data_IF_792589659121
#
_entry.id   IF_792589659121
#
_cell.length_a   1.000
_cell.length_b   1.000
_cell.length_c   1.000
_cell.angle_alpha   90.00
_cell.angle_beta   90.00
_cell.angle_gamma   90.00
#
_symmetry.space_group_name_H-M   'P 1'
#
loop_
_entity.id
_entity.type
_entity.pdbx_description
1 polymer ?
#
# COMPACT_ATOMS: atom_id res chain seq x y z
N UNK A 1 -20.73 21.93 11.92
CA UNK A 1 -19.85 22.59 10.51
C UNK A 1 -20.18 23.39 9.95
N UNK A 2 -19.91 24.90 9.36
CA UNK A 2 -20.23 25.69 8.47
C UNK A 2 -19.53 25.49 7.10
N UNK A 3 -20.60 24.63 5.65
CA UNK A 3 -19.79 24.79 5.10
C UNK A 3 -20.16 25.33 3.90
N UNK A 4 -19.19 25.99 3.07
CA UNK A 4 -19.05 26.99 1.83
C UNK A 4 -20.16 26.14 0.74
N UNK A 5 -20.38 26.47 -0.09
CA UNK A 5 -20.67 25.97 -1.52
C UNK A 5 -20.16 24.57 -2.11
N UNK A 6 -18.88 25.10 -2.06
CA UNK A 6 -17.89 23.98 -2.59
C UNK A 6 -18.16 22.55 -1.87
N UNK A 7 -17.80 22.79 -0.54
CA UNK A 7 -18.15 21.80 0.21
C UNK A 7 -19.80 20.71 0.22
N UNK A 8 -20.63 22.21 0.11
CA UNK A 8 -21.89 21.33 0.60
C UNK A 8 -22.60 20.71 -0.53
N UNK A 9 -21.63 20.90 -2.22
CA UNK A 9 -21.98 20.23 -3.50
C UNK A 9 -21.26 18.82 -3.32
N UNK A 10 -20.05 18.60 -2.52
CA UNK A 10 -19.26 17.94 -2.59
C UNK A 10 -19.57 16.25 -1.44
N UNK A 11 -21.17 17.35 -0.25
CA UNK A 11 -21.21 16.11 0.40
C UNK A 11 -22.82 15.68 -0.03
N UNK A 12 -23.61 16.35 -0.91
CA UNK A 12 -24.93 16.40 -1.35
C UNK A 12 -24.55 15.77 -2.69
N UNK A 13 -23.31 15.82 -3.49
CA UNK A 13 -23.18 14.75 -4.60
C UNK A 13 -23.47 13.17 -3.96
N UNK A 14 -23.11 12.69 -3.30
CA UNK A 14 -23.05 11.51 -3.35
C UNK A 14 -24.63 11.00 -2.58
N UNK A 15 -24.43 11.41 -1.77
CA UNK A 15 -25.77 10.95 -0.99
C UNK A 15 -27.08 11.40 -1.13
N UNK A 16 -27.60 12.42 -1.98
CA UNK A 16 -28.43 12.66 -2.84
C UNK A 16 -28.76 12.71 -4.30
N UNK A 17 -27.58 13.46 -5.23
CA UNK A 17 -27.61 13.65 -6.49
C UNK A 17 -27.20 12.30 -7.35
N UNK A 18 -26.65 11.65 -7.08
CA UNK A 18 -25.91 10.44 -8.00
C UNK A 18 -26.98 9.42 -7.44
N UNK A 19 -27.11 9.32 -6.06
CA UNK A 19 -28.31 8.02 -5.69
C UNK A 19 -29.72 8.17 -6.69
N UNK A 20 -30.19 9.80 -7.13
CA UNK A 20 -31.79 9.76 -7.38
C UNK A 20 -31.27 9.63 -9.04
N UNK A 21 -30.23 10.03 -9.43
CA UNK A 21 -30.16 9.82 -10.72
C UNK A 21 -29.92 8.52 -11.48
N UNK A 22 -29.13 7.77 -10.21
CA UNK A 22 -29.19 6.51 -11.59
C UNK A 22 -30.14 5.73 -10.14
N UNK A 23 -31.49 6.04 -9.92
CA UNK A 23 -32.19 5.58 -9.40
C UNK A 23 -33.40 4.66 -9.99
N UNK A 24 -33.18 4.84 -11.58
CA UNK A 24 -33.81 4.11 -12.62
C UNK A 24 -32.79 2.84 -13.04
N UNK A 25 -31.59 2.58 -12.72
CA UNK A 25 -30.35 1.70 -13.26
C UNK A 25 -30.91 0.39 -12.16
N UNK A 26 -30.15 -0.23 -13.25
CA UNK A 26 -30.86 -2.12 -12.14
C UNK A 26 -29.45 -2.04 -11.39
N UNK A 27 -29.71 -2.56 -9.83
CA UNK A 27 -28.08 -2.54 -9.34
C UNK A 27 -27.35 -0.84 -9.31
N UNK A 28 -28.40 0.53 -8.64
CA UNK A 28 -28.03 1.59 -8.15
C UNK A 28 -26.44 1.22 -7.77
N UNK A 29 -25.25 1.86 -8.49
CA UNK A 29 -24.14 1.68 -7.66
C UNK A 29 -23.71 2.66 -6.33
N UNK A 30 -25.27 4.08 -6.52
CA UNK A 30 -25.37 4.89 -5.73
C UNK A 30 -26.29 4.67 -4.41
N UNK A 31 -26.82 3.86 -4.41
CA UNK A 31 -28.23 3.99 -3.55
C UNK A 31 -27.35 3.62 -2.39
N UNK A 32 -26.47 2.79 -1.81
CA UNK A 32 -25.61 2.86 -0.39
C UNK A 32 -24.07 3.39 -0.53
N UNK A 33 -23.71 4.37 -1.36
CA UNK A 33 -22.11 4.64 -1.89
C UNK A 33 -21.95 5.66 -0.59
N UNK A 34 -21.01 4.84 0.03
CA UNK A 34 -20.40 5.68 1.32
C UNK A 34 -18.89 5.35 0.86
N UNK A 35 -17.81 6.11 0.78
CA UNK A 35 -16.35 5.84 1.09
C UNK A 35 -16.21 5.63 2.71
N UNK A 36 -15.68 4.58 2.46
CA UNK A 36 -15.16 4.39 4.05
C UNK A 36 -14.14 4.90 4.61
N UNK A 37 -14.42 5.56 6.10
CA UNK A 37 -13.88 6.58 6.91
C UNK A 37 -11.98 5.99 6.94
N UNK A 38 -11.39 6.69 7.22
CA UNK A 38 -9.74 6.45 7.31
C UNK A 38 -10.06 5.87 8.86
N UNK A 39 -10.58 5.79 9.71
CA UNK A 39 -11.35 4.61 10.70
C UNK A 39 -11.46 3.73 10.25
N UNK A 40 -12.43 3.40 9.33
CA UNK A 40 -12.52 2.02 8.47
C UNK A 40 -11.46 1.36 8.22
N UNK A 41 -10.71 1.96 6.98
CA UNK A 41 -9.40 1.56 6.63
C UNK A 41 -8.66 0.86 7.84
N UNK A 42 -7.67 1.88 8.72
CA UNK A 42 -7.12 1.31 9.52
C UNK A 42 -7.65 -0.06 10.07
N UNK A 43 -8.70 -0.01 10.63
CA UNK A 43 -9.47 -0.85 11.65
C UNK A 43 -9.88 -2.09 11.10
N UNK A 44 -10.08 -2.41 9.68
CA UNK A 44 -10.52 -3.39 8.59
C UNK A 44 -9.64 -4.52 8.93
N UNK A 45 -8.20 -4.97 8.94
CA UNK A 45 -7.81 -5.96 9.69
C UNK A 45 -8.18 -6.73 10.82
N UNK A 46 -8.54 -5.70 11.94
CA UNK A 46 -9.00 -6.05 13.14
C UNK A 46 -10.17 -6.63 12.97
N UNK A 47 -10.95 -6.04 11.97
CA UNK A 47 -12.68 -6.76 11.90
C UNK A 47 -12.09 -7.71 11.45
N UNK A 48 -11.70 -8.13 10.22
CA UNK A 48 -11.64 -9.39 9.46
C UNK A 48 -10.99 -10.91 10.30
N UNK A 49 -10.27 -9.99 11.16
CA UNK A 49 -9.78 -10.84 12.13
C UNK A 49 -10.65 -11.49 13.44
N UNK A 50 -11.47 -9.75 13.67
CA UNK A 50 -12.62 -10.84 14.36
C UNK A 50 -13.53 -11.35 13.71
N UNK A 51 -13.99 -11.28 12.69
CA UNK A 51 -14.96 -12.07 11.82
C UNK A 51 -14.45 -13.64 11.85
N UNK A 52 -13.10 -13.59 11.82
CA UNK A 52 -12.46 -15.10 11.20
C UNK A 52 -12.00 -16.15 12.45
N UNK A 53 -11.94 -15.29 13.93
CA UNK A 53 -11.97 -16.07 15.11
C UNK A 53 -12.15 -15.70 16.17
N UNK A 54 -13.05 -14.58 16.23
CA UNK A 54 -14.05 -14.37 17.33
C UNK A 54 -15.27 -13.73 17.08
N UNK A 55 -16.16 -14.50 15.95
CA UNK A 55 -17.01 -14.11 15.57
C UNK A 55 -18.42 -13.68 17.11
N UNK A 56 -18.76 -14.95 17.58
CA UNK A 56 -19.32 -14.53 18.64
C UNK A 56 -19.17 -12.99 19.63
N UNK A 57 -17.68 -13.08 20.23
CA UNK A 57 -17.62 -11.82 20.60
C UNK A 57 -18.02 -10.47 20.06
N UNK A 58 -18.04 -10.51 18.20
CA UNK A 58 -18.17 -8.95 17.73
C UNK A 58 -19.62 -8.85 17.69
N UNK A 59 -20.58 -10.35 17.25
CA UNK A 59 -21.63 -9.99 17.50
C UNK A 59 -22.34 -9.60 18.67
N UNK A 60 -21.84 -10.18 19.58
CA UNK A 60 -22.19 -9.54 21.42
C UNK A 60 -21.87 -7.96 21.83
N UNK A 61 -20.64 -7.65 20.81
CA UNK A 61 -20.01 -6.44 20.96
C UNK A 61 -21.11 -5.56 20.55
N UNK A 62 -21.62 -5.92 19.13
CA UNK A 62 -22.37 -4.87 18.05
C UNK A 62 -23.81 -5.17 18.73
N UNK A 63 -24.53 -6.05 19.52
CA UNK A 63 -25.92 -6.30 20.10
C UNK A 63 -25.62 -5.22 21.72
N UNK A 64 -24.36 -5.47 22.05
CA UNK A 64 -24.79 -4.56 23.36
C UNK A 64 -24.45 -3.22 22.82
N UNK A 65 -23.48 -2.82 22.01
CA UNK A 65 -23.91 -1.04 21.24
C UNK A 65 -25.37 -0.98 20.71
N UNK A 66 -25.97 -1.70 19.45
CA UNK A 66 -27.29 -1.13 19.37
C UNK A 66 -28.05 -0.96 20.69
N UNK A 67 -27.83 -2.14 21.49
CA UNK A 67 -28.40 -1.63 23.10
C UNK A 67 -28.34 -0.91 23.48
N UNK A 68 -27.58 -0.47 23.70
CA UNK A 68 -26.77 0.96 24.24
C UNK A 68 -27.08 2.41 23.90
N UNK A 69 -26.96 2.34 22.45
CA UNK A 69 -27.32 3.53 21.37
C UNK A 69 -28.68 3.62 21.19
N UNK A 70 -29.56 2.41 20.59
CA UNK A 70 -30.97 2.31 20.22
C UNK A 70 -30.38 2.17 18.52
N UNK A 71 -30.93 1.53 18.00
CA UNK A 71 -30.98 0.58 16.76
C UNK A 71 -31.12 1.44 15.78
N UNK A 72 -32.18 2.93 16.16
CA UNK A 72 -32.00 4.12 15.26
C UNK A 72 -31.20 4.71 14.69
N UNK A 73 -30.20 4.45 16.21
CA UNK A 73 -28.92 6.27 15.99
C UNK A 73 -27.90 4.95 15.55
N UNK A 74 -27.82 3.88 15.90
CA UNK A 74 -26.73 2.85 15.05
C UNK A 74 -26.34 2.81 13.41
N UNK A 75 -27.52 2.47 12.97
CA UNK A 75 -27.99 3.31 11.53
C UNK A 75 -27.02 4.21 11.20
N UNK A 76 -26.79 5.57 12.19
CA UNK A 76 -26.21 6.82 11.50
C UNK A 76 -24.49 6.30 11.60
N UNK A 77 -24.45 5.30 12.20
CA UNK A 77 -22.36 5.14 12.53
C UNK A 77 -22.34 3.56 11.81
N UNK A 78 -23.07 2.72 11.02
CA UNK A 78 -22.62 1.76 10.47
C UNK A 78 -22.51 2.10 8.94
N UNK A 79 -21.25 1.70 8.32
CA UNK A 79 -20.84 1.81 6.87
C UNK A 79 -20.77 0.38 6.09
N UNK A 80 -20.53 0.72 4.74
CA UNK A 80 -20.56 -0.29 3.87
C UNK A 80 -19.02 -1.07 4.21
N UNK A 81 -18.46 -2.51 4.61
CA UNK A 81 -16.96 -2.85 4.61
C UNK A 81 -16.17 -2.72 3.47
N UNK A 82 -15.01 -2.79 4.00
CA UNK A 82 -14.22 -2.76 2.14
C UNK A 82 -14.59 -4.14 1.56
N UNK A 83 -14.25 -3.76 0.40
CA UNK A 83 -14.95 -4.69 -0.65
C UNK A 83 -13.87 -6.54 -0.56
N UNK A 84 -13.28 -6.20 -0.05
CA UNK A 84 -12.24 -7.85 0.16
C UNK A 84 -13.14 -8.58 1.22
N UNK A 85 -13.89 -7.56 2.18
CA UNK A 85 -14.39 -8.27 3.20
C UNK A 85 -15.92 -8.39 3.15
N UNK A 86 -16.75 -7.56 2.26
CA UNK A 86 -17.88 -7.87 1.88
C UNK A 86 -18.23 -9.13 1.00
N UNK A 87 -16.81 -9.74 -0.04
CA UNK A 87 -17.13 -10.22 -0.69
C UNK A 87 -17.05 -12.03 -0.05
N UNK A 88 -15.81 -11.85 1.26
CA UNK A 88 -16.15 -12.82 2.13
C UNK A 88 -17.28 -13.43 3.13
N UNK A 89 -17.42 -11.94 3.48
CA UNK A 89 -18.40 -11.95 4.62
C UNK A 89 -19.80 -11.13 4.48
N UNK A 90 -21.10 -11.84 4.65
CA UNK A 90 -22.07 -11.36 3.54
C UNK A 90 -23.22 -10.48 5.19
N UNK A 91 -23.18 -11.09 6.09
CA UNK A 91 -23.88 -11.09 7.45
C UNK A 91 -23.21 -10.57 8.13
N UNK A 92 -23.12 -9.79 8.41
CA UNK A 92 -23.10 -8.86 10.02
C UNK A 92 -23.29 -7.34 9.47
N UNK A 93 -23.53 -6.94 11.07
CA UNK A 93 -23.79 -5.41 10.68
C UNK A 93 -22.19 -4.68 11.14
N UNK A 94 -21.56 -3.72 10.11
CA UNK A 94 -20.88 -2.86 10.41
C UNK A 94 -21.01 -1.87 10.82
N UNK A 95 -20.10 -2.01 12.05
CA UNK A 95 -20.07 -0.53 12.88
C UNK A 95 -18.87 0.28 12.21
N UNK A 96 -18.81 1.52 11.96
CA UNK A 96 -18.37 2.38 11.66
C UNK A 96 -16.62 2.29 12.67
N UNK A 97 -15.30 2.43 12.39
CA UNK A 97 -14.23 1.89 12.43
C UNK A 97 -13.56 2.69 13.56
N UNK A 98 -14.42 3.54 14.04
CA UNK A 98 -13.84 4.29 14.90
C UNK A 98 -14.62 3.91 16.46
N UNK A 99 -15.47 3.41 16.27
CA UNK A 99 -16.22 2.71 17.53
C UNK A 99 -15.12 1.22 18.29
N UNK A 100 -14.38 1.01 17.23
CA UNK A 100 -13.05 0.22 17.92
C UNK A 100 -12.24 0.43 18.51
N UNK A 101 -12.01 1.95 18.97
CA UNK A 101 -11.04 2.31 20.13
C UNK A 101 -11.48 3.14 21.56
N UNK A 102 -10.80 2.13 22.31
CA UNK A 102 -11.27 2.31 23.52
C UNK A 102 -11.67 3.87 23.73
N UNK A 103 -11.07 4.49 23.25
CA UNK A 103 -10.88 6.06 23.62
C UNK A 103 -12.12 6.68 23.02
N UNK A 104 -12.58 6.48 22.00
CA UNK A 104 -13.99 6.88 21.42
C UNK A 104 -15.42 6.13 21.93
N UNK A 105 -14.91 5.28 23.18
CA UNK A 105 -15.90 4.85 24.16
C UNK A 105 -16.01 5.73 24.78
N UNK A 106 -16.63 6.77 24.76
CA UNK A 106 -16.79 8.11 26.05
C UNK A 106 -17.56 8.82 25.93
N UNK A 107 -18.47 9.23 27.21
CA UNK A 107 -19.90 9.89 27.49
C UNK A 107 -19.74 11.17 26.28
N UNK A 108 -18.63 12.12 26.06
CA UNK A 108 -17.98 12.82 25.47
C UNK A 108 -18.50 13.10 23.74
N UNK A 109 -17.70 11.56 23.31
CA UNK A 109 -17.81 10.95 21.45
C UNK A 109 -19.10 11.27 21.62
N UNK A 110 -19.59 10.34 22.37
CA UNK A 110 -21.30 9.96 22.28
C UNK A 110 -22.26 11.32 22.10
N UNK A 111 -21.95 11.92 22.78
CA UNK A 111 -22.83 13.23 22.69
C UNK A 111 -22.50 14.20 21.95
N UNK A 112 -20.99 13.98 21.29
CA UNK A 112 -20.55 15.08 20.08
C UNK A 112 -20.97 14.04 18.52
N UNK A 113 -21.17 12.82 18.84
CA UNK A 113 -21.24 11.99 17.28
C UNK A 113 -22.81 11.88 17.18
N UNK A 114 -23.52 11.38 17.91
CA UNK A 114 -24.58 10.59 18.13
C UNK A 114 -25.89 11.97 18.89
N UNK A 115 -25.21 12.72 19.64
CA UNK A 115 -26.34 13.41 20.47
C UNK A 115 -26.85 12.80 21.85
N UNK A 116 -26.54 11.80 22.65
CA UNK A 116 -26.68 11.07 23.41
C UNK A 116 -26.00 10.82 24.42
N UNK A 117 -26.33 11.37 26.40
CA UNK A 117 -25.87 11.49 27.16
C UNK A 117 -25.78 9.44 27.75
N UNK A 118 -24.56 8.82 27.78
CA UNK A 118 -24.88 7.47 28.23
C UNK A 118 -24.13 7.78 29.65
N UNK A 119 -24.87 6.44 30.24
CA UNK A 119 -24.02 6.43 31.85
C UNK A 119 -23.01 5.62 32.03
N UNK A 120 -22.14 5.91 33.34
CA UNK A 120 -21.16 4.82 32.83
C UNK A 120 -20.87 3.95 32.64
N UNK A 121 -21.94 3.08 33.09
CA UNK A 121 -22.16 1.42 33.29
C UNK A 121 -22.32 1.42 32.28
N UNK A 122 -23.21 1.65 31.48
CA UNK A 122 -23.46 1.52 30.11
C UNK A 122 -22.33 1.44 29.00
N UNK A 123 -21.17 2.59 29.04
CA UNK A 123 -20.05 2.69 28.87
C UNK A 123 -18.80 1.65 29.12
N UNK A 124 -18.97 1.24 30.03
CA UNK A 124 -18.08 0.46 31.06
C UNK A 124 -18.41 -0.72 30.52
N UNK A 125 -19.34 -1.72 30.30
CA UNK A 125 -19.89 -2.69 29.90
C UNK A 125 -19.62 -2.69 28.19
N UNK A 126 -19.52 -1.64 27.16
CA UNK A 126 -18.90 -1.47 25.74
C UNK A 126 -17.74 -1.77 25.78
N UNK A 127 -16.81 -1.52 26.61
CA UNK A 127 -15.50 -1.27 26.89
C UNK A 127 -15.66 -2.66 27.08
N UNK A 128 -15.84 -3.48 28.52
CA UNK A 128 -15.78 -4.73 28.73
C UNK A 128 -15.90 -5.90 27.34
N UNK A 129 -16.61 -5.27 26.38
CA UNK A 129 -17.10 -6.26 25.42
C UNK A 129 -15.73 -6.35 24.33
N UNK A 130 -15.51 -5.20 24.07
CA UNK A 130 -14.36 -4.39 22.97
C UNK A 130 -13.02 -5.07 23.57
N UNK A 131 -12.96 -5.38 25.35
CA UNK A 131 -11.65 -6.10 26.00
C UNK A 131 -11.51 -7.13 25.20
N UNK A 132 -13.03 -7.91 25.05
CA UNK A 132 -12.91 -9.21 25.35
C UNK A 132 -12.64 -9.98 23.62
N UNK A 133 -13.31 -8.90 22.93
CA UNK A 133 -12.24 -8.72 21.59
C UNK A 133 -10.90 -9.02 21.37
N UNK A 134 -10.42 -7.45 21.61
CA UNK A 134 -8.86 -7.23 21.62
C UNK A 134 -8.27 -8.33 22.21
N UNK A 135 -8.61 -8.97 23.31
CA UNK A 135 -7.69 -10.00 24.26
C UNK A 135 -7.77 -11.03 22.98
N UNK A 136 -8.53 -11.50 22.59
CA UNK A 136 -8.76 -12.46 21.37
C UNK A 136 -7.73 -12.59 19.89
N UNK A 137 -7.56 -10.87 19.56
CA UNK A 137 -7.27 -11.22 18.36
C UNK A 137 -5.99 -9.83 17.54
N UNK A 138 -6.33 -9.15 19.08
CA UNK A 138 -5.33 -8.25 19.48
C UNK A 138 -5.61 -6.78 19.46
N UNK A 139 -5.00 -5.59 19.68
CA UNK A 139 -5.73 -4.63 19.18
C UNK A 139 -5.56 -3.56 18.23
N UNK A 140 -7.07 -2.95 17.67
CA UNK A 140 -6.83 -2.50 16.43
C UNK A 140 -5.67 -1.22 15.90
N UNK A 141 -4.98 -1.39 14.92
CA UNK A 141 -3.94 -0.40 14.30
C UNK A 141 -4.72 0.83 14.15
N UNK A 142 -4.50 2.17 14.78
CA UNK A 142 -4.79 2.82 14.30
C UNK A 142 -4.83 4.10 12.96
N UNK A 143 -3.26 3.40 12.24
CA UNK A 143 -3.13 3.78 11.11
C UNK A 143 -3.53 3.03 9.75
N UNK A 144 -3.73 4.10 8.87
CA UNK A 144 -3.25 3.68 7.62
C UNK A 144 -2.91 4.35 6.85
N UNK A 145 -2.70 3.98 5.13
CA UNK A 145 -1.89 4.37 4.22
C UNK A 145 -2.54 4.93 3.36
N UNK A 146 -1.82 5.97 2.76
CA UNK A 146 -2.11 6.30 1.38
C UNK A 146 -1.60 5.96 0.40
N UNK A 147 -1.91 5.73 -0.58
CA UNK A 147 -1.18 5.28 -2.23
C UNK A 147 -1.69 6.89 -3.16
N UNK A 148 -0.32 7.19 -3.87
CA UNK A 148 -0.54 8.23 -4.91
C UNK A 148 0.63 7.53 -6.09
N UNK A 149 -0.25 6.16 -6.98
CA UNK A 149 0.28 5.94 -8.02
C UNK A 149 0.94 6.81 -9.40
N UNK A 150 2.02 7.09 -9.98
CA UNK A 150 1.42 7.93 -11.24
C UNK A 150 2.92 7.47 -12.20
N UNK A 151 2.60 7.27 -13.56
CA UNK A 151 3.39 6.71 -14.37
C UNK A 151 4.45 7.74 -14.85
N UNK A 152 5.88 6.89 -14.87
CA UNK A 152 6.85 7.67 -15.72
C UNK A 152 6.99 8.02 -16.98
N UNK A 153 7.20 9.40 -17.09
CA UNK A 153 7.26 9.98 -18.50
C UNK A 153 6.26 9.28 -19.06
N UNK A 154 4.91 9.77 -19.32
CA UNK A 154 3.99 9.01 -20.00
C UNK A 154 3.62 10.18 -21.12
N UNK A 155 4.08 11.39 -21.10
CA UNK A 155 4.52 12.37 -22.26
C UNK A 155 5.12 11.88 -23.22
N UNK A 156 6.06 11.24 -23.07
CA UNK A 156 6.72 10.07 -23.72
C UNK A 156 6.92 9.08 -24.64
N UNK A 157 6.17 8.54 -23.80
CA UNK A 157 5.47 7.19 -24.30
C UNK A 157 3.94 7.83 -25.56
N UNK A 158 3.32 8.70 -25.24
CA UNK A 158 1.99 9.59 -25.99
C UNK A 158 2.66 10.22 -27.15
N UNK A 159 3.97 10.91 -27.24
CA UNK A 159 4.60 11.41 -28.15
C UNK A 159 5.24 10.72 -29.52
N UNK A 160 5.45 9.18 -28.85
CA UNK A 160 5.88 8.45 -29.63
C UNK A 160 7.91 8.66 -29.56
N UNK A 161 8.42 9.13 -28.26
CA UNK A 161 9.75 9.34 -28.06
C UNK A 161 10.38 8.35 -27.14
N UNK A 162 9.55 7.46 -26.68
CA UNK A 162 9.88 5.90 -25.96
C UNK A 162 9.36 4.44 -27.05
N UNK A 163 8.95 4.85 -28.03
CA UNK A 163 8.65 3.95 -29.51
C UNK A 163 10.25 3.08 -29.33
N UNK A 164 10.08 1.98 -29.63
CA UNK A 164 10.90 1.04 -29.67
C UNK A 164 11.93 1.48 -31.18
N UNK A 165 13.26 1.07 -31.34
CA UNK A 165 13.24 1.24 -32.35
C UNK A 165 12.90 0.57 -33.83
N UNK A 166 13.51 1.04 -35.17
CA UNK A 166 12.51 0.70 -35.79
C UNK A 166 12.62 -0.65 -36.16
N UNK A 167 14.14 -1.61 -35.74
CA UNK A 167 14.17 -3.00 -36.73
C UNK A 167 13.65 -3.42 -34.90
N UNK A 168 13.21 -3.17 -34.24
CA UNK A 168 12.35 -3.80 -33.04
C UNK A 168 10.87 -3.56 -32.83
N UNK A 169 10.61 -2.86 -33.57
CA UNK A 169 9.14 -2.52 -34.28
C UNK A 169 8.34 -3.91 -34.97
N UNK A 170 9.29 -4.44 -35.68
CA UNK A 170 8.97 -5.84 -36.54
C UNK A 170 8.92 -6.90 -36.00
N UNK A 171 8.44 -7.94 -36.22
CA UNK A 171 8.97 -9.27 -35.71
C UNK A 171 10.50 -9.67 -36.38
N UNK A 172 11.55 -10.41 -35.52
CA UNK A 172 12.65 -10.85 -35.64
C UNK A 172 12.79 -11.52 -37.08
N UNK A 173 11.73 -12.79 -37.07
CA UNK A 173 11.72 -13.16 -38.66
C UNK A 173 11.48 -12.58 -39.70
N UNK A 174 10.67 -11.51 -39.42
CA UNK A 174 10.58 -10.24 -40.67
C UNK A 174 11.46 -9.54 -41.04
N UNK A 175 11.77 -9.21 -39.47
CA UNK A 175 12.79 -7.89 -40.13
C UNK A 175 14.06 -8.57 -40.34
N UNK A 176 14.74 -10.11 -40.22
CA UNK A 176 16.00 -10.33 -40.69
C UNK A 176 15.54 -10.96 -42.61
N UNK A 177 14.53 -11.58 -42.75
CA UNK A 177 14.39 -11.35 -44.18
C UNK A 177 13.81 -10.08 -45.15
N UNK A 178 13.86 -8.96 -44.64
CA UNK A 178 14.00 -8.22 -45.48
C UNK A 178 15.38 -7.47 -45.75
N UNK A 179 15.22 -7.06 -47.39
CA UNK A 179 16.50 -6.75 -47.93
C UNK A 179 17.38 -5.43 -47.08
N UNK A 180 18.29 -5.89 -47.20
CA UNK A 180 19.65 -5.06 -46.45
C UNK A 180 19.41 -3.77 -46.74
N UNK A 181 19.34 -3.49 -47.93
CA UNK A 181 19.32 -1.73 -48.95
C UNK A 181 18.24 -1.64 -48.02
N UNK A 182 16.97 -2.00 -48.17
CA UNK A 182 15.54 -1.30 -47.21
C UNK A 182 15.97 -1.60 -45.80
N UNK A 183 16.52 -2.25 -45.11
CA UNK A 183 16.62 -1.83 -43.82
C UNK A 183 17.58 -0.94 -43.40
N UNK A 184 19.06 -0.22 -44.04
CA UNK A 184 19.04 0.42 -43.89
C UNK A 184 18.31 1.64 -44.53
N UNK A 185 17.58 2.18 -45.40
CA UNK A 185 17.45 3.17 -46.08
C UNK A 185 15.84 3.64 -44.88
N UNK A 186 15.42 2.20 -44.58
CA UNK A 186 14.45 2.74 -43.49
C UNK A 186 15.03 3.27 -42.01
N UNK A 187 16.19 3.04 -41.19
CA UNK A 187 16.92 3.48 -40.39
C UNK A 187 17.43 4.90 -40.48
N UNK A 188 17.90 5.54 -41.84
CA UNK A 188 18.20 6.74 -41.98
C UNK A 188 16.57 7.63 -41.82
N UNK A 189 15.60 7.14 -42.78
CA UNK A 189 14.50 7.82 -42.47
C UNK A 189 13.73 7.72 -41.26
N UNK A 190 13.36 6.77 -40.54
CA UNK A 190 12.65 6.51 -39.20
C UNK A 190 13.11 5.55 -38.31
N UNK A 191 14.45 6.59 -37.31
CA UNK A 191 15.13 5.11 -36.62
C UNK A 191 14.31 4.66 -35.67
N UNK A 192 13.41 5.42 -35.21
CA UNK A 192 12.72 4.78 -34.30
C UNK A 192 10.93 4.35 -35.07
N UNK A 193 10.15 3.54 -34.40
CA UNK A 193 8.82 3.07 -34.83
C UNK A 193 8.17 4.56 -35.22
N UNK A 194 7.40 4.95 -36.06
CA UNK A 194 6.35 6.23 -36.13
C UNK A 194 5.25 5.97 -35.24
N UNK A 195 4.81 7.28 -34.85
CA UNK A 195 3.73 7.18 -33.93
C UNK A 195 2.33 7.35 -34.84
N UNK A 196 1.33 6.09 -34.14
CA UNK A 196 0.30 5.95 -35.01
C UNK A 196 -0.89 5.71 -34.31
N UNK A 197 -2.17 5.92 -34.57
CA UNK A 197 -3.40 5.92 -33.79
C UNK A 197 -3.81 4.64 -33.53
N UNK A 198 -3.22 3.67 -34.17
CA UNK A 198 -2.80 2.64 -34.07
C UNK A 198 -2.43 2.06 -32.23
N UNK A 199 -0.87 2.32 -32.80
CA UNK A 199 -0.34 2.58 -31.12
C UNK A 199 -0.75 3.70 -30.26
N UNK A 200 -1.27 4.44 -30.29
CA UNK A 200 -2.37 4.81 -29.66
C UNK A 200 -3.57 4.29 -28.89
N UNK A 201 -4.10 3.71 -29.56
CA UNK A 201 -5.10 2.66 -29.63
C UNK A 201 -4.90 1.79 -28.37
N UNK A 202 -3.51 1.08 -28.74
CA UNK A 202 -2.48 0.15 -27.88
C UNK A 202 -2.60 0.36 -26.86
N UNK A 203 -1.82 1.80 -26.26
CA UNK A 203 -1.10 2.43 -25.20
C UNK A 203 -2.72 2.70 -24.08
N UNK A 204 -3.61 3.03 -25.18
CA UNK A 204 -4.72 3.03 -24.39
C UNK A 204 -5.65 1.99 -23.63
N UNK A 205 -5.42 0.94 -24.64
CA UNK A 205 -6.08 -0.75 -24.11
C UNK A 205 -4.65 -1.21 -23.32
N UNK A 206 -3.54 -0.67 -22.72
CA UNK A 206 -2.90 -0.88 -21.83
C UNK A 206 -3.22 -0.53 -20.47
N UNK A 207 -3.62 0.54 -20.47
CA UNK A 207 -3.70 2.09 -19.61
C UNK A 207 -5.40 1.24 -19.07
N UNK A 208 -5.97 1.26 -19.69
CA UNK A 208 -7.49 0.39 -19.43
C UNK A 208 -7.46 -0.93 -18.76
N UNK A 209 -6.81 -2.08 -19.40
CA UNK A 209 -6.19 -3.19 -18.76
C UNK A 209 -5.76 -3.25 -17.30
N UNK A 210 -4.76 -2.08 -17.31
CA UNK A 210 -4.29 -1.97 -16.14
C UNK A 210 -5.57 -1.23 -14.76
N UNK A 211 -5.94 -0.24 -15.04
CA UNK A 211 -7.00 0.29 -14.33
C UNK A 211 -8.25 -0.89 -13.97
N UNK A 212 -8.75 -1.46 -15.18
CA UNK A 212 -9.86 -2.00 -15.26
C UNK A 212 -9.85 -3.74 -13.78
N UNK A 213 -8.51 -4.14 -14.97
CA UNK A 213 -8.33 -5.84 -14.57
C UNK A 213 -7.34 -6.13 -13.22
N UNK A 214 -6.34 -5.07 -13.30
CA UNK A 214 -5.20 -5.30 -12.23
C UNK A 214 -5.65 -4.33 -10.72
N UNK A 215 -5.84 -2.89 -11.39
CA UNK A 215 -5.53 -2.44 -10.03
C UNK A 215 -6.94 -2.51 -8.92
N UNK A 216 -8.10 -2.74 -9.36
CA UNK A 216 -9.46 -3.14 -8.89
C UNK A 216 -8.70 -4.68 -7.98
N UNK A 217 -8.91 -5.20 -8.56
CA UNK A 217 -8.28 -6.75 -8.18
C UNK A 217 -7.18 -6.73 -6.84
N UNK A 218 -6.22 -6.33 -7.04
CA UNK A 218 -5.02 -5.84 -6.13
C UNK A 218 -5.73 -4.75 -5.27
N UNK A 219 -5.89 -4.02 -5.19
CA UNK A 219 -6.28 -2.93 -4.31
C UNK A 219 -8.06 -3.55 -3.50
N UNK A 220 -8.44 -3.87 -4.08
CA UNK A 220 -10.41 -4.21 -3.57
C UNK A 220 -10.46 -5.68 -3.06
N UNK A 221 -10.09 -6.75 -3.84
CA UNK A 221 -10.16 -7.64 -3.96
C UNK A 221 -9.11 -9.08 -3.45
N UNK A 222 -7.98 -8.48 -3.29
CA UNK A 222 -6.70 -9.42 -2.73
C UNK A 222 -6.64 -8.94 -1.54
N UNK A 223 -7.15 -7.72 -1.26
CA UNK A 223 -6.33 -6.79 -0.22
C UNK A 223 -7.27 -5.58 0.64
N UNK A 224 -7.17 -5.26 1.80
CA UNK A 224 -7.91 -4.44 2.51
C UNK A 224 -7.67 -2.81 2.27
N UNK A 225 -8.05 -2.55 0.93
CA UNK A 225 -8.02 -1.41 0.42
C UNK A 225 -9.61 -0.59 -0.60
N UNK A 226 -9.49 0.44 -0.71
CA UNK A 226 -10.52 1.64 -1.56
C UNK A 226 -9.62 2.16 -2.40
N UNK A 227 -10.30 1.73 -3.68
CA UNK A 227 -9.86 2.80 -4.80
C UNK A 227 -10.44 4.17 -5.36
N UNK A 228 -10.04 5.25 -4.92
CA UNK A 228 -10.88 6.45 -4.93
C UNK A 228 -10.71 7.27 -6.31
N UNK A 229 -9.08 7.15 -6.98
CA UNK A 229 -9.28 7.08 -8.50
C UNK A 229 -7.95 5.94 -8.95
N UNK A 230 -8.61 5.68 -10.58
CA UNK A 230 -7.68 4.88 -11.14
C UNK A 230 -7.97 5.44 -12.80
N UNK A 231 -6.92 6.67 -13.22
CA UNK A 231 -6.99 6.94 -14.61
C UNK A 231 -6.23 6.23 -15.56
N UNK A 232 -5.96 5.32 -15.61
CA UNK A 232 -5.00 4.62 -16.65
C UNK A 232 -3.79 4.66 -16.10
N UNK A 233 -2.78 5.90 -15.71
CA UNK A 233 -1.53 6.09 -15.21
C UNK A 233 -1.59 6.41 -13.33
N UNK A 234 -2.50 7.03 -13.26
CA UNK A 234 -2.06 7.41 -11.94
C UNK A 234 -3.52 5.99 -11.00
N UNK A 235 -3.26 6.15 -10.00
CA UNK A 235 -3.72 5.69 -9.06
C UNK A 235 -3.95 6.20 -7.39
N UNK A 236 -5.03 6.79 -6.81
CA UNK A 236 -4.98 7.20 -6.20
C UNK A 236 -5.95 6.01 -4.79
N UNK A 237 -5.39 5.59 -4.12
CA UNK A 237 -6.18 4.02 -3.10
C UNK A 237 -5.64 4.60 -1.90
N UNK A 238 -6.18 4.41 -1.06
CA UNK A 238 -6.43 4.19 0.82
C UNK A 238 -6.31 2.38 1.23
N UNK A 239 -5.34 2.26 2.03
CA UNK A 239 -5.15 0.99 2.46
C UNK A 239 -4.85 0.75 3.94
N UNK A 240 -5.06 -0.51 4.36
CA UNK A 240 -4.88 -1.14 5.62
C UNK A 240 -3.58 -1.36 5.90
N UNK A 241 -2.72 -0.96 6.88
CA UNK A 241 -1.31 -0.92 7.08
C UNK A 241 -0.44 -2.16 6.71
N UNK A 242 -1.15 -3.25 7.11
CA UNK A 242 -0.81 -4.92 6.75
C UNK A 242 -0.21 -4.78 5.38
N UNK A 243 -1.16 -4.58 3.97
CA UNK A 243 -1.50 -4.65 3.27
C UNK A 243 -0.48 -3.62 2.02
N UNK A 244 0.07 -2.85 2.70
CA UNK A 244 0.82 -1.42 2.09
C UNK A 244 1.97 -1.74 1.32
N UNK A 245 2.51 -2.88 1.92
CA UNK A 245 4.10 -2.81 0.77
C UNK A 245 3.73 -3.87 -0.09
N UNK A 246 2.76 -4.80 0.21
CA UNK A 246 2.52 -5.74 -0.81
C UNK A 246 1.62 -5.58 -2.24
N UNK A 247 0.64 -4.42 -1.59
CA UNK A 247 0.03 -3.31 -2.67
C UNK A 247 0.66 -2.33 -3.40
N UNK A 248 1.36 -1.73 -3.02
CA UNK A 248 2.61 -0.84 -3.33
C UNK A 248 3.37 -1.84 -4.34
N UNK A 249 3.96 -3.05 -4.30
CA UNK A 249 4.41 -4.03 -5.15
C UNK A 249 4.20 -4.19 -6.43
N UNK A 250 2.77 -5.24 -6.04
CA UNK A 250 1.82 -5.08 -6.99
C UNK A 250 1.19 -4.69 -8.51
N UNK A 251 1.01 -3.21 -7.43
CA UNK A 251 0.98 -2.07 -8.29
C UNK A 251 1.74 -1.50 -9.37
N UNK A 252 3.01 -1.66 -9.28
CA UNK A 252 4.12 -1.39 -9.63
C UNK A 252 4.74 -2.65 -10.91
N UNK A 253 4.69 -3.38 -10.35
CA UNK A 253 4.99 -4.96 -11.06
C UNK A 253 3.59 -5.14 -12.42
N UNK A 254 2.29 -4.68 -11.84
CA UNK A 254 1.13 -5.06 -12.84
C UNK A 254 1.55 -3.79 -13.63
N UNK A 255 1.65 -2.69 -14.00
CA UNK A 255 1.56 -1.65 -14.91
C UNK A 255 2.98 -1.95 -15.86
N UNK A 256 3.67 -2.28 -16.02
CA UNK A 256 4.94 -2.75 -16.78
C UNK A 256 4.70 -4.62 -17.25
N UNK A 257 3.59 -5.17 -16.47
CA UNK A 257 3.75 -6.32 -16.92
C UNK A 257 4.22 -7.22 -16.17
N UNK A 258 5.23 -7.27 -15.18
CA UNK A 258 5.85 -8.18 -14.37
C UNK A 258 5.28 -9.12 -13.36
N UNK A 259 3.98 -9.53 -13.91
CA UNK A 259 3.19 -10.18 -13.14
C UNK A 259 3.09 -11.55 -13.36
N UNK A 260 2.47 -12.74 -12.78
CA UNK A 260 1.51 -13.81 -13.31
C UNK A 260 0.62 -13.88 -12.45
N UNK A 261 -0.79 -14.66 -13.23
CA UNK A 261 -1.88 -14.88 -12.32
C UNK A 261 -1.71 -16.30 -11.62
N UNK A 262 -1.97 -16.90 -10.33
CA UNK A 262 -1.53 -18.06 -10.07
C UNK A 262 -2.99 -18.25 -8.81
N UNK A 263 -3.80 -19.48 -9.92
CA UNK A 263 -4.87 -19.91 -8.68
C UNK A 263 -5.53 -18.83 -8.66
N UNK A 264 -5.97 -17.60 -9.32
CA UNK A 264 -6.68 -16.27 -9.15
C UNK A 264 -6.03 -15.41 -8.51
N UNK A 265 -5.12 -15.64 -7.71
CA UNK A 265 -4.16 -14.31 -7.44
C UNK A 265 -3.16 -13.99 -8.48
N UNK A 266 -2.99 -12.66 -7.77
CA UNK A 266 -2.10 -11.80 -8.75
C UNK A 266 -0.62 -11.84 -7.98
N UNK A 267 0.33 -12.75 -8.45
CA UNK A 267 1.88 -12.51 -8.07
C UNK A 267 2.84 -11.80 -8.97
N UNK A 268 4.05 -11.00 -8.20
CA UNK A 268 4.77 -10.39 -8.78
C UNK A 268 5.61 -11.17 -9.38
N UNK A 269 6.40 -10.98 -10.59
CA UNK A 269 7.47 -11.97 -11.28
C UNK A 269 7.63 -11.29 -12.20
N UNK A 270 9.26 -10.44 -12.19
CA UNK A 270 9.68 -9.63 -12.27
C UNK A 270 10.82 -10.15 -13.69
N UNK A 271 10.52 -11.59 -13.80
CA UNK A 271 11.14 -12.12 -15.34
C UNK A 271 9.83 -12.34 -16.46
N UNK A 272 8.54 -11.79 -16.09
CA UNK A 272 7.75 -11.60 -17.24
C UNK A 272 8.12 -9.96 -18.00
N UNK A 273 8.64 -10.18 -18.81
CA UNK A 273 8.79 -9.16 -19.70
C UNK A 273 8.19 -9.23 -21.46
N UNK A 274 7.26 -9.98 -21.33
CA UNK A 274 6.33 -10.60 -22.49
C UNK A 274 5.48 -9.05 -23.05
N UNK A 275 5.35 -8.44 -22.16
CA UNK A 275 4.51 -6.93 -22.06
C UNK A 275 2.68 -7.35 -22.16
N UNK A 276 2.56 -9.09 -22.03
CA UNK A 276 1.40 -9.58 -21.83
C UNK A 276 0.62 -10.55 -20.42
N UNK A 277 -0.06 -10.49 -19.79
CA UNK A 277 -0.94 -10.78 -18.67
C UNK A 277 -1.53 -12.21 -18.83
N UNK A 278 -1.85 -13.93 -19.00
CA UNK A 278 -2.70 -14.59 -19.37
C UNK A 278 -3.19 -14.46 -17.83
N UNK A 279 -4.85 -14.32 -17.94
CA UNK A 279 -5.76 -14.20 -16.74
C UNK A 279 -7.00 -15.10 -17.62
N UNK A 280 -7.74 -16.14 -16.91
CA UNK A 280 -8.60 -16.92 -17.55
C UNK A 280 -8.99 -16.87 -18.88
N UNK A 281 -7.73 -17.42 -19.25
CA UNK A 281 -7.41 -18.13 -20.67
C UNK A 281 -7.28 -16.74 -21.35
N UNK A 282 -7.70 -15.15 -21.16
CA UNK A 282 -6.98 -14.34 -22.26
C UNK A 282 -6.13 -13.52 -21.84
N UNK A 283 -5.73 -12.67 -22.63
CA UNK A 283 -3.87 -12.51 -22.78
C UNK A 283 -4.57 -10.44 -22.85
N UNK A 284 -4.20 -10.50 -21.74
CA UNK A 284 -4.04 -8.73 -21.38
C UNK A 284 -2.49 -7.66 -21.41
N UNK A 285 -2.83 -6.98 -22.59
CA UNK A 285 -2.03 -6.17 -23.15
C UNK A 285 -1.35 -5.40 -21.92
N UNK A 286 -0.26 -5.06 -21.32
CA UNK A 286 0.23 -4.04 -20.45
C UNK A 286 0.93 -2.93 -21.24
N UNK A 287 1.87 -2.01 -20.51
CA UNK A 287 2.47 -1.36 -20.99
C UNK A 287 3.78 -1.32 -21.33
N UNK A 288 4.64 -2.84 -20.79
CA UNK A 288 5.52 -3.21 -20.77
C UNK A 288 6.83 -2.54 -20.13
N UNK A 289 7.67 -3.85 -20.09
CA UNK A 289 9.03 -3.58 -19.24
C UNK A 289 9.98 -2.26 -19.11
N UNK A 290 9.61 -1.72 -20.29
CA UNK A 290 10.61 -0.45 -20.02
C UNK A 290 9.58 0.58 -19.83
N UNK A 291 7.91 0.40 -19.54
CA UNK A 291 7.18 1.42 -18.72
C UNK A 291 7.25 1.63 -17.62
N UNK A 292 8.03 2.80 -16.75
CA UNK A 292 7.65 2.37 -15.27
C UNK A 292 6.67 3.22 -14.37
N UNK A 293 6.97 3.06 -13.34
CA UNK A 293 6.08 4.17 -12.74
C UNK A 293 6.44 4.72 -11.02
N UNK A 294 6.41 5.60 -10.46
CA UNK A 294 6.48 6.16 -9.03
C UNK A 294 5.50 6.37 -8.04
N UNK A 295 6.08 6.14 -7.16
CA UNK A 295 4.54 6.23 -6.14
C UNK A 295 5.02 7.15 -4.60
N UNK A 296 4.30 7.66 -4.29
CA UNK A 296 4.31 8.65 -2.96
C UNK A 296 3.05 7.87 -1.99
N UNK A 297 3.89 6.96 -0.91
CA UNK A 297 2.75 6.48 0.40
C UNK A 297 2.92 7.61 1.65
N UNK A 298 2.00 7.28 2.30
CA UNK A 298 2.01 7.88 3.82
C UNK A 298 1.05 7.20 4.58
N UNK A 299 1.97 6.69 5.93
CA UNK A 299 1.47 5.86 7.36
C UNK A 299 0.57 7.21 8.06
N UNK A 300 -0.37 7.40 8.15
CA UNK A 300 -0.54 8.12 9.01
C UNK A 300 -2.06 7.40 9.87
N UNK A 301 -2.41 8.74 10.83
CA UNK A 301 -3.19 8.25 12.28
C UNK A 301 -4.62 8.24 11.70
N UNK A 302 -5.32 7.72 11.94
CA UNK A 302 -6.51 7.91 11.17
C UNK A 302 -7.47 9.20 11.42
N UNK A 303 -7.39 9.36 12.78
CA UNK A 303 -7.15 11.33 13.20
C UNK A 303 -6.53 12.26 12.56
N UNK A 304 -5.34 12.36 11.63
CA UNK A 304 -4.74 13.03 11.52
C UNK A 304 -5.35 14.02 10.36
N UNK A 305 -5.49 15.41 10.24
CA UNK A 305 -6.16 16.31 9.11
C UNK A 305 -5.93 15.36 7.56
N UNK A 306 -7.15 14.97 6.70
CA UNK A 306 -6.76 13.61 5.29
C UNK A 306 -5.94 15.04 4.55
N UNK A 307 -6.35 16.45 4.52
CA UNK A 307 -5.52 17.59 4.10
C UNK A 307 -3.64 17.09 3.85
N UNK A 308 -3.29 17.17 4.98
CA UNK A 308 -2.03 16.94 5.41
C UNK A 308 -1.15 15.73 4.60
N UNK A 309 -2.23 14.61 4.90
CA UNK A 309 -1.77 13.24 4.68
C UNK A 309 -1.63 12.96 2.90
N UNK A 310 -2.89 13.85 2.36
CA UNK A 310 -3.01 14.12 0.70
C UNK A 310 -1.40 14.79 0.11
N UNK A 311 -1.34 15.92 0.56
CA UNK A 311 -0.57 16.47 -0.06
C UNK A 311 0.90 15.88 0.46
N UNK A 312 1.38 15.40 1.84
CA UNK A 312 2.77 14.38 2.03
C UNK A 312 2.60 13.40 0.81
N UNK A 313 1.30 12.56 0.49
CA UNK A 313 1.81 11.61 -0.28
C UNK A 313 2.33 12.15 -1.96
N UNK A 314 1.60 13.60 -1.96
CA UNK A 314 1.86 13.93 -3.14
C UNK A 314 3.45 14.47 -3.44
N UNK A 315 3.98 14.79 -2.33
CA UNK A 315 5.44 15.51 -1.55
C UNK A 315 6.22 13.84 -2.27
N UNK A 316 6.02 13.28 -1.52
CA UNK A 316 6.51 12.01 -1.74
C UNK A 316 6.60 11.23 -3.27
N UNK A 317 5.89 11.05 -3.55
CA UNK A 317 5.80 11.08 -4.96
C UNK A 317 6.25 11.83 -5.92
N UNK A 318 6.43 13.35 -5.85
CA UNK A 318 7.46 13.75 -6.37
C UNK A 318 9.26 13.66 -6.18
N UNK A 319 9.34 13.66 -4.85
CA UNK A 319 10.24 13.65 -4.43
C UNK A 319 10.94 11.69 -4.99
N UNK A 320 10.27 10.92 -5.00
CA UNK A 320 10.36 9.51 -5.97
C UNK A 320 10.98 9.97 -7.45
N UNK A 321 9.86 10.63 -8.18
CA UNK A 321 10.61 11.15 -9.49
C UNK A 321 11.35 11.58 -9.86
N UNK A 322 11.63 12.38 -8.36
CA UNK A 322 13.08 13.31 -8.68
C UNK A 322 14.47 12.18 -8.14
N UNK A 323 14.01 11.17 -7.40
CA UNK A 323 15.47 10.56 -7.34
C UNK A 323 16.59 10.28 -7.73
N UNK A 324 16.40 10.06 -9.54
CA UNK A 324 17.45 10.30 -10.48
C UNK A 324 16.52 10.46 -11.54
N UNK A 325 17.17 11.04 -13.19
CA UNK A 325 16.58 10.98 -14.53
C UNK A 325 16.21 9.45 -14.75
N UNK A 326 16.16 8.07 -13.87
CA UNK A 326 15.69 7.31 -14.64
C UNK A 326 13.67 7.17 -13.85
N UNK A 327 13.80 7.79 -12.30
CA UNK A 327 12.26 7.60 -12.23
C UNK A 327 12.52 6.46 -11.39
N UNK A 328 10.80 5.47 -11.84
CA UNK A 328 11.19 4.46 -11.12
C UNK A 328 11.44 3.70 -9.92
N UNK A 329 10.64 4.83 -8.93
CA UNK A 329 10.67 4.52 -7.41
C UNK A 329 9.67 5.08 -6.41
N UNK A 330 9.76 4.52 -5.39
CA UNK A 330 8.86 4.93 -4.25
C UNK A 330 9.52 5.97 -3.09
N UNK A 331 8.80 6.80 -2.89
CA UNK A 331 8.69 7.85 -1.95
C UNK A 331 7.50 7.17 -0.03
N UNK A 332 7.80 7.05 0.73
CA UNK A 332 7.16 6.51 1.74
C UNK A 332 7.60 7.21 2.96
N UNK A 333 6.20 7.81 3.60
CA UNK A 333 6.57 8.71 4.78
C UNK A 333 5.42 8.29 5.89
N UNK A 334 6.32 7.91 6.58
CA UNK A 334 5.73 7.70 8.46
C UNK A 334 5.15 9.25 9.38
N UNK A 335 4.24 9.21 9.76
CA UNK A 335 3.76 9.93 10.46
C UNK A 335 2.95 9.87 11.34
N UNK A 336 4.02 10.16 12.40
CA UNK A 336 3.49 9.49 13.47
C UNK A 336 2.49 10.78 14.61
N UNK A 337 1.58 9.85 15.57
CA UNK A 337 0.56 11.31 16.28
C UNK A 337 1.25 11.90 16.94
N UNK A 338 2.73 11.69 17.70
CA UNK A 338 3.43 12.46 18.02
C UNK A 338 4.38 13.71 17.34
N UNK A 339 3.47 13.90 15.92
CA UNK A 339 4.22 14.87 15.04
C UNK A 339 5.39 14.68 14.47
N UNK A 340 6.41 13.61 14.63
CA UNK A 340 7.25 13.37 14.28
C UNK A 340 7.10 12.80 12.52
N UNK A 341 7.66 12.95 12.11
CA UNK A 341 8.10 12.53 10.42
C UNK A 341 8.83 11.88 9.77
N UNK A 342 8.99 10.89 9.39
CA UNK A 342 10.14 9.99 8.48
C UNK A 342 9.84 9.81 7.31
N UNK A 343 10.95 9.61 6.73
CA UNK A 343 10.95 9.40 5.45
C UNK A 343 11.60 8.57 4.96
N UNK A 344 11.32 8.01 3.84
CA UNK A 344 12.49 6.97 2.83
C UNK A 344 12.59 7.29 1.61
N UNK A 345 13.19 7.06 0.26
CA UNK A 345 12.98 7.21 -0.69
C UNK A 345 13.98 6.24 -1.10
N UNK A 346 13.18 4.90 -2.11
CA UNK A 346 14.29 3.76 -2.62
C UNK A 346 13.67 3.36 -4.35
N UNK A 347 14.40 2.98 -4.96
CA UNK A 347 13.98 2.40 -6.69
C UNK A 347 13.63 1.21 -5.99
N UNK A 348 12.64 0.43 -6.58
CA UNK A 348 11.63 -0.56 -6.49
C UNK A 348 12.74 -1.71 -6.57
N UNK A 349 13.34 -1.54 -7.00
CA UNK A 349 14.57 -2.61 -7.35
C UNK A 349 16.01 -2.15 -7.65
N UNK A 350 17.02 -2.31 -7.31
CA UNK A 350 18.36 -2.92 -7.69
C UNK A 350 18.70 -3.37 -7.57
N UNK A 351 19.65 -3.97 -8.62
CA UNK A 351 19.66 -5.52 -9.20
C UNK A 351 18.93 -6.41 -9.25
N UNK A 352 18.90 -7.54 -8.72
CA UNK A 352 18.10 -8.90 -7.91
C UNK A 352 17.39 -8.51 -7.10
N UNK A 353 17.22 -7.45 -6.55
CA UNK A 353 17.25 -6.82 -4.72
C UNK A 353 15.51 -6.22 -5.23
N UNK A 354 14.31 -7.29 -4.89
CA UNK A 354 13.00 -6.21 -4.78
C UNK A 354 12.88 -5.99 -3.37
N UNK A 355 12.99 -4.44 -3.57
CA UNK A 355 13.53 -3.68 -2.05
C UNK A 355 11.88 -3.98 -0.96
N UNK A 356 10.38 -3.68 -1.78
CA UNK A 356 9.45 -4.38 -1.40
C UNK A 356 9.35 -5.80 -0.71
N UNK A 357 9.87 -6.67 -1.14
CA UNK A 357 9.87 -7.81 -1.04
C UNK A 357 10.88 -8.33 0.15
N UNK A 358 11.83 -7.54 0.22
CA UNK A 358 13.08 -7.50 1.13
C UNK A 358 12.56 -6.85 2.26
N UNK A 359 11.53 -5.31 2.48
CA UNK A 359 11.13 -5.11 3.85
C UNK A 359 10.20 -5.77 4.39
N UNK A 360 9.24 -6.66 3.60
CA UNK A 360 8.34 -7.76 4.10
C UNK A 360 9.05 -9.00 5.04
N UNK A 361 9.60 -9.32 4.34
CA UNK A 361 10.10 -10.73 4.34
C UNK A 361 11.36 -10.13 5.55
N UNK A 362 11.39 -9.06 6.11
CA UNK A 362 12.36 -8.29 6.97
C UNK A 362 11.50 -8.33 8.34
N UNK A 363 10.21 -7.94 7.51
CA UNK A 363 9.16 -7.21 8.73
C UNK A 363 8.39 -8.50 9.06
N UNK A 364 8.25 -9.54 8.35
CA UNK A 364 8.22 -10.72 8.63
C UNK A 364 8.59 -11.91 10.16
N UNK A 365 10.18 -11.29 10.01
CA UNK A 365 11.17 -11.71 11.23
C UNK A 365 10.89 -10.95 12.04
N UNK A 366 10.07 -10.01 12.34
CA UNK A 366 10.35 -9.35 13.88
C UNK A 366 8.77 -9.47 14.19
N UNK A 367 8.43 -10.47 13.80
CA UNK A 367 7.12 -10.89 14.41
C UNK A 367 7.39 -12.19 15.86
N UNK A 368 7.14 -12.33 16.93
CA UNK A 368 7.25 -12.87 17.90
C UNK A 368 6.71 -14.03 17.41
N UNK A 369 7.22 -15.30 17.41
CA UNK A 369 6.49 -16.24 16.78
C UNK A 369 6.95 -18.02 17.73
N UNK A 370 6.52 -18.61 18.56
CA UNK A 370 7.06 -19.58 19.37
C UNK A 370 7.81 -20.51 19.00
N UNK A 371 7.40 -20.95 17.56
CA UNK A 371 8.57 -22.38 17.05
C UNK A 371 9.32 -21.74 16.03
N UNK A 372 9.35 -20.51 15.72
CA UNK A 372 10.71 -20.16 14.84
C UNK A 372 11.18 -18.74 15.32
N UNK A 373 12.47 -18.91 14.74
CA UNK A 373 13.52 -17.56 15.20
C UNK A 373 12.75 -16.36 14.58
N UNK A 374 13.15 -15.14 15.32
CA UNK A 374 12.39 -13.98 15.20
C UNK A 374 13.26 -13.01 15.70
N UNK A 375 13.42 -11.21 15.54
CA UNK A 375 14.51 -10.37 16.07
C UNK A 375 13.24 -9.91 16.59
N UNK A 376 13.90 -9.01 17.76
CA UNK A 376 13.13 -8.05 18.62
C UNK A 376 13.61 -6.58 17.77
N UNK A 377 12.22 -5.94 17.57
CA UNK A 377 12.37 -4.64 17.35
C UNK A 377 13.02 -3.40 17.84
N UNK A 378 13.42 -3.63 19.07
CA UNK A 378 14.23 -2.81 19.85
C UNK A 378 15.60 -3.16 19.25
N UNK A 379 15.95 -3.48 18.39
CA UNK A 379 17.16 -4.02 17.72
C UNK A 379 17.76 -2.73 16.92
N UNK A 380 16.50 -2.08 16.01
CA UNK A 380 16.60 -0.84 15.14
C UNK A 380 16.93 0.42 15.83
N UNK A 381 15.97 0.26 17.01
CA UNK A 381 16.55 1.72 18.19
C UNK A 381 18.04 1.53 18.53
N UNK A 382 18.83 0.61 18.68
CA UNK A 382 20.09 0.22 18.78
C UNK A 382 20.90 0.24 17.87
N UNK A 383 20.46 0.13 16.34
CA UNK A 383 20.97 0.23 15.88
C UNK A 383 21.19 1.58 14.99
N UNK A 384 20.19 2.67 15.22
CA UNK A 384 20.19 3.64 15.11
C UNK A 384 21.01 4.39 16.17
N UNK A 385 20.97 4.24 16.96
CA UNK A 385 22.05 4.81 18.42
C UNK A 385 23.42 4.59 17.95
N UNK A 386 23.93 3.40 17.46
CA UNK A 386 25.59 2.79 17.37
C UNK A 386 25.61 3.60 15.93
N UNK A 387 24.56 3.93 14.89
CA UNK A 387 25.25 4.64 13.97
C UNK A 387 24.94 6.18 14.13
N UNK A 388 24.46 6.56 15.04
CA UNK A 388 24.59 8.46 14.75
C UNK A 388 25.87 8.99 15.28
N UNK A 389 26.87 8.27 15.47
CA UNK A 389 27.96 9.03 16.02
C UNK A 389 28.94 8.74 14.96
N UNK A 390 28.16 7.95 14.00
CA UNK A 390 29.51 7.23 12.76
C UNK A 390 29.15 8.10 11.73
N UNK A 391 27.99 8.75 11.77
CA UNK A 391 26.90 9.70 10.33
C UNK A 391 27.18 10.52 10.25
N UNK A 392 27.79 11.24 8.81
CA UNK A 392 28.17 12.37 8.80
C UNK A 392 27.13 13.39 8.85
N UNK A 393 27.77 14.90 8.75
CA UNK A 393 26.10 15.92 8.89
C UNK A 393 25.23 15.54 7.21
N UNK A 394 26.21 15.71 6.35
CA UNK A 394 25.15 15.00 5.13
C UNK A 394 23.87 13.46 5.08
N UNK A 395 24.28 12.79 6.53
CA UNK A 395 23.61 11.37 6.80
C UNK A 395 24.12 10.31 5.52
N UNK A 396 25.34 10.65 5.35
CA UNK A 396 26.51 9.38 4.96
C UNK A 396 26.98 8.62 6.31
N UNK A 397 27.23 7.36 5.57
CA UNK A 397 28.15 6.26 6.55
C UNK A 397 29.43 7.00 6.75
N UNK A 398 30.38 7.50 7.66
CA UNK A 398 31.73 7.59 7.72
C UNK A 398 32.73 6.85 8.14
N UNK A 399 31.99 5.44 8.45
CA UNK A 399 33.43 4.70 9.13
C UNK A 399 33.14 3.09 7.40
N UNK A 400 34.22 2.45 7.29
CA UNK A 400 33.92 1.35 6.63
C UNK A 400 32.83 0.29 6.35
N UNK A 401 32.67 0.26 5.26
CA UNK A 401 31.23 -0.74 4.99
C UNK A 401 31.18 -1.74 5.77
N UNK A 402 32.97 -2.59 5.95
CA UNK A 402 32.92 -3.82 7.02
C UNK A 402 32.91 -3.43 8.67
N UNK A 403 33.12 -1.99 8.90
CA UNK A 403 32.49 -2.04 9.81
C UNK A 403 30.90 -2.29 10.32
N UNK A 404 30.44 -1.13 9.25
CA UNK A 404 28.66 -1.64 9.34
C UNK A 404 28.41 -2.92 9.19
N UNK A 405 28.69 -3.92 8.64
CA UNK A 405 28.64 -4.82 8.39
C UNK A 405 28.85 -5.67 9.70
N UNK A 406 29.51 -5.45 10.60
CA UNK A 406 30.47 -6.14 11.58
C UNK A 406 28.95 -5.78 12.46
N UNK A 407 28.76 -4.37 12.73
CA UNK A 407 28.15 -4.27 13.49
C UNK A 407 26.12 -4.23 13.66
N UNK A 408 26.12 -4.31 11.92
CA UNK A 408 24.60 -4.79 12.41
C UNK A 408 24.65 -6.45 12.18
N UNK A 409 25.41 -7.03 11.69
CA UNK A 409 25.25 -8.51 12.30
C UNK A 409 25.36 -8.31 13.61
N UNK A 410 26.38 -7.97 14.72
CA UNK A 410 26.28 -7.93 16.03
C UNK A 410 25.04 -7.50 16.88
N UNK A 411 24.27 -6.26 16.13
CA UNK A 411 23.07 -6.37 16.66
C UNK A 411 22.28 -7.24 16.40
N UNK A 412 21.76 -7.57 14.92
CA UNK A 412 21.01 -8.61 15.08
C UNK A 412 21.37 -10.04 15.65
N UNK A 413 22.08 -10.14 15.50
CA UNK A 413 22.58 -11.32 16.91
C UNK A 413 22.02 -11.44 18.14
N UNK A 414 22.61 -10.53 18.50
CA UNK A 414 21.98 -10.09 20.24
C UNK A 414 20.76 -9.95 20.19
N UNK A 415 19.63 -9.47 19.37
CA UNK A 415 18.20 -8.92 19.47
C UNK A 415 17.29 -10.68 18.55
N UNK A 416 18.03 -11.65 17.93
CA UNK A 416 17.40 -12.82 17.55
C UNK A 416 17.05 -13.49 18.40
N UNK A 417 16.26 -13.96 18.99
CA UNK A 417 15.22 -15.12 19.64
C UNK A 417 15.56 -16.37 18.67
N UNK A 418 15.23 -17.79 19.19
CA UNK A 418 15.27 -18.99 18.57
C UNK A 418 16.36 -20.39 18.90
N UNK A 419 16.16 -20.99 18.34
CA UNK A 419 17.20 -22.63 18.05
C UNK A 419 18.57 -22.00 17.38
N UNK A 420 19.64 -22.47 18.84
CA UNK A 420 20.73 -21.98 18.11
C UNK A 420 21.34 -21.84 16.58
N UNK A 421 20.82 -22.99 15.78
CA UNK A 421 20.95 -23.40 14.17
C UNK A 421 20.44 -22.23 13.59
N UNK A 422 19.09 -22.39 13.74
CA UNK A 422 17.59 -21.68 13.24
C UNK A 422 18.29 -19.59 13.13
N UNK A 423 18.62 -19.54 14.55
CA UNK A 423 19.43 -18.65 14.77
C UNK A 423 20.61 -17.98 14.02
N UNK A 424 21.49 -18.65 14.10
CA UNK A 424 22.15 -18.27 12.90
C UNK A 424 22.69 -18.21 11.86
N UNK A 425 21.78 -18.99 10.94
CA UNK A 425 21.21 -19.11 9.55
C UNK A 425 20.36 -17.63 9.59
N UNK A 426 19.26 -17.57 10.27
CA UNK A 426 18.78 -16.17 10.33
C UNK A 426 19.37 -15.12 10.30
N UNK A 427 20.40 -14.99 11.09
CA UNK A 427 21.15 -13.72 11.42
C UNK A 427 22.14 -13.67 9.98
N UNK A 428 22.11 -14.80 9.54
CA UNK A 428 23.27 -14.69 8.40
C UNK A 428 22.43 -14.16 7.30
N UNK A 429 21.24 -14.48 7.17
CA UNK A 429 20.45 -14.47 6.19
C UNK A 429 19.86 -12.68 6.19
N UNK A 430 19.02 -12.61 7.52
CA UNK A 430 18.69 -11.33 7.22
C UNK A 430 20.01 -9.81 7.02
N UNK A 431 21.43 -10.15 7.79
CA UNK A 431 22.49 -9.46 7.56
C UNK A 431 22.60 -8.98 6.26
N UNK A 432 22.92 -10.21 5.69
CA UNK A 432 23.14 -10.38 3.83
C UNK A 432 22.00 -9.93 3.47
N UNK A 433 21.27 -9.49 3.53
CA UNK A 433 20.33 -8.74 2.45
C UNK A 433 20.37 -7.28 3.43
N UNK A 434 20.31 -7.27 4.04
CA UNK A 434 20.30 -5.46 4.71
C UNK A 434 21.52 -4.68 4.58
N UNK A 435 22.42 -5.51 4.67
CA UNK A 435 23.92 -4.59 3.96
C UNK A 435 23.72 -4.48 2.19
N UNK A 436 23.33 -5.61 1.95
CA UNK A 436 22.83 -5.35 0.08
C UNK A 436 21.90 -4.24 -0.09
N UNK A 437 20.81 -4.37 0.79
CA UNK A 437 20.29 -3.04 0.58
C UNK A 437 20.82 -1.66 0.85
N UNK A 438 21.56 -1.77 1.96
CA UNK A 438 22.65 -0.32 2.19
C UNK A 438 23.36 -0.08 1.39
N UNK A 439 24.46 -0.78 1.06
CA UNK A 439 25.12 -0.21 -0.08
C UNK A 439 24.41 -0.15 -1.63
N UNK A 440 23.60 -0.81 -2.06
CA UNK A 440 22.57 -0.36 -2.99
C UNK A 440 21.54 0.98 -3.12
N UNK A 441 21.29 1.47 -1.79
CA UNK A 441 20.54 2.64 -1.14
C UNK A 441 21.68 3.49 -1.27
N UNK A 442 23.23 3.66 -2.04
CA UNK A 442 24.20 4.40 -2.06
C UNK A 442 24.73 4.70 -0.27
N UNK A 443 24.92 3.62 0.35
CA UNK A 443 25.46 4.17 2.03
C UNK A 443 24.53 4.62 2.45
N UNK A 444 23.53 5.35 1.97
CA UNK A 444 22.91 6.65 2.73
C UNK A 444 22.01 6.41 3.98
N UNK A 445 22.56 6.32 5.68
CA UNK A 445 22.04 5.91 6.69
C UNK A 445 21.29 6.75 7.16
N UNK A 446 20.81 7.73 6.88
CA UNK A 446 19.15 7.91 7.04
C UNK A 446 18.20 7.49 6.44
N UNK A 447 18.07 8.01 5.31
CA UNK A 447 17.78 6.83 4.59
C UNK A 447 17.08 5.62 4.59
N UNK A 448 17.98 4.69 5.09
CA UNK A 448 18.32 3.24 5.60
C UNK A 448 17.79 3.23 6.69
N UNK A 449 18.11 3.61 7.80
CA UNK A 449 17.48 3.44 9.19
C UNK A 449 15.76 4.21 8.91
N UNK A 450 15.63 5.01 8.45
CA UNK A 450 14.41 5.49 8.38
C UNK A 450 13.10 4.18 7.52
N UNK A 451 13.79 3.59 6.77
CA UNK A 451 13.30 2.31 5.91
C UNK A 451 13.07 1.45 6.71
N UNK A 452 13.52 1.29 7.67
CA UNK A 452 13.72 -0.21 8.34
C UNK A 452 12.99 0.34 10.12
N UNK A 453 12.77 1.55 10.11
CA UNK A 453 11.97 1.84 11.40
C UNK A 453 10.28 2.06 10.88
N UNK A 454 9.98 2.12 9.19
CA UNK A 454 9.02 2.47 8.99
C UNK A 454 8.47 0.41 8.83
N UNK A 455 9.35 -0.15 8.02
CA UNK A 455 9.21 -1.32 8.13
C UNK A 455 9.01 -1.99 9.11
N UNK A 456 9.40 -1.67 10.39
CA UNK A 456 8.86 -1.85 11.35
C UNK A 456 7.81 -1.91 11.95
N UNK A 457 7.37 -0.50 11.89
CA UNK A 457 5.93 0.14 12.15
C UNK A 457 4.48 -1.17 11.50
N UNK A 458 5.07 -1.59 9.82
CA UNK A 458 3.94 -2.43 9.18
C UNK A 458 3.53 -3.34 10.28
N UNK A 459 4.40 -3.84 11.26
CA UNK A 459 4.36 -5.19 12.18
C UNK A 459 3.50 -4.67 13.53
N UNK A 460 3.05 -5.47 13.84
CA UNK A 460 1.39 -5.51 15.31
C UNK A 460 3.04 -5.07 15.82
N UNK A 461 2.61 -4.39 17.23
CA UNK A 461 2.91 -4.16 17.96
C UNK A 461 3.39 -5.16 18.87
N UNK A 462 4.49 -5.53 19.58
CA UNK A 462 5.35 -6.43 20.75
C UNK A 462 3.80 -5.67 21.94
N UNK A 463 3.67 -6.21 22.16
CA UNK A 463 2.78 -6.27 23.72
C UNK A 463 3.34 -5.52 24.96
#
# INVERSE_FOLDING_TARGET
>A
EVLCTICFVKRALGDHYLKEKFKNTSNNPFQNYSFPSTAEIATSDFKLMCLEKAGDDLKAYIETFITVVGEARVREVTTMPLPKIMNKHTDFENLEGEWFFDENLSSQQFKKQLGINLKEGQINELKEKLRSLINKVGAPNPYYAVIIFDADSMGKWLSGWNLPDIENAYNSSVWQSLPDDFKAKLKEITPKKPLTPAIHASISTALRNYTIEFVRTIVEEEHLGKIVYAGGDDVLAFVNLKDLFEVMRKLRAAFSGHIKIENGVTKVCWENESGFIEKDGFYYLTMGKNATASCGAVIAHYKTPLKLVLDKAREMEKKAKNIDEKKDAFGIALMKHSGQVKEALCKWKYDDIDVLETLVDFADKLEEKEDKPWISKRFIYRLTEEFERVKGEDGYLQVSGAIFEAELKRTIMRACHGEKYAKKEMVKSVSENLSLLFFETGAFLDRFLNLLEIATFTVKAED
#
